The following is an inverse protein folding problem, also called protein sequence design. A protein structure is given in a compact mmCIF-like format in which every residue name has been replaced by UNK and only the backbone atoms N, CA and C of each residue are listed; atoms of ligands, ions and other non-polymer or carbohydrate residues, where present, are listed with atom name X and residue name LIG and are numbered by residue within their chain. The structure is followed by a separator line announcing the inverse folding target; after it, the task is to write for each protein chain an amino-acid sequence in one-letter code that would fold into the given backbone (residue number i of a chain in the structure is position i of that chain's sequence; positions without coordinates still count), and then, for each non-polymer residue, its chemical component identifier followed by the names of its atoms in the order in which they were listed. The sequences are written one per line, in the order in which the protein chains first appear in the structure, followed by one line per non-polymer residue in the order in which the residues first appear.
data_IF_810861799735
#
_entry.id   IF_810861799735
#
_cell.length_a   1.000
_cell.length_b   1.000
_cell.length_c   1.000
_cell.angle_alpha   90.00
_cell.angle_beta   90.00
_cell.angle_gamma   90.00
#
_symmetry.space_group_name_H-M   'P 1'
#
loop_
_entity.id
_entity.type
_entity.pdbx_description
1 polymer ?
#
# COMPACT_ATOMS: atom_id res chain seq x y z
N UNK A 1 26.32 -10.79 -9.45
CA UNK A 1 26.34 -12.05 -8.84
C UNK A 1 25.26 -11.79 -7.87
N UNK A 2 23.97 -12.84 -7.02
CA UNK A 2 23.15 -12.61 -6.53
C UNK A 2 24.05 -13.46 -5.59
N UNK A 3 24.53 -13.11 -3.93
CA UNK A 3 25.51 -13.82 -3.15
C UNK A 3 24.06 -14.62 -2.36
N UNK A 4 25.16 -16.47 -2.36
CA UNK A 4 24.21 -17.04 -1.92
C UNK A 4 23.41 -16.96 -0.55
N UNK A 5 23.51 -15.99 0.46
CA UNK A 5 23.15 -15.47 1.63
C UNK A 5 21.57 -14.60 0.89
N UNK A 6 21.89 -13.88 -0.08
CA UNK A 6 20.80 -13.22 -0.26
C UNK A 6 19.71 -13.97 -0.81
N UNK A 7 20.26 -15.10 -1.45
CA UNK A 7 18.79 -15.68 -2.38
C UNK A 7 18.40 -16.69 -1.02
N UNK A 8 19.47 -17.02 0.11
CA UNK A 8 18.62 -17.60 1.14
C UNK A 8 17.87 -17.09 1.95
N UNK A 9 17.94 -15.73 2.50
CA UNK A 9 17.40 -14.57 3.30
C UNK A 9 15.98 -14.16 2.26
N UNK A 10 16.10 -13.88 0.72
CA UNK A 10 14.61 -14.51 0.06
C UNK A 10 13.42 -15.48 0.09
N UNK A 11 14.09 -16.42 -0.10
CA UNK A 11 13.46 -18.26 -0.03
C UNK A 11 13.11 -18.09 1.72
N UNK A 12 13.95 -17.67 2.40
CA UNK A 12 13.22 -17.63 3.81
C UNK A 12 12.37 -16.73 3.86
N UNK A 13 12.18 -15.30 3.73
CA UNK A 13 11.32 -14.56 3.66
C UNK A 13 10.10 -15.33 3.18
N UNK A 14 10.02 -15.36 1.66
CA UNK A 14 8.54 -15.78 0.83
C UNK A 14 8.49 -17.13 1.52
N UNK A 15 8.96 -18.28 2.64
CA UNK A 15 8.32 -19.18 3.05
C UNK A 15 8.00 -18.67 4.08
N UNK A 16 8.44 -17.65 4.91
CA UNK A 16 7.52 -16.81 6.06
C UNK A 16 6.59 -16.83 5.80
N UNK A 17 6.70 -15.69 4.58
CA UNK A 17 5.02 -15.04 4.13
C UNK A 17 4.05 -16.09 4.16
N UNK A 18 4.43 -17.10 2.72
CA UNK A 18 3.49 -18.23 3.04
C UNK A 18 2.87 -18.97 3.76
N UNK A 19 3.51 -19.71 4.95
CA UNK A 19 3.13 -20.06 6.45
C UNK A 19 2.40 -18.92 6.86
N UNK A 20 2.77 -17.80 7.06
CA UNK A 20 2.04 -16.36 7.78
C UNK A 20 0.56 -16.57 6.83
N UNK A 21 0.19 -16.14 5.62
CA UNK A 21 -0.65 -16.15 4.67
C UNK A 21 -1.44 -17.23 5.20
N UNK A 22 -1.03 -18.58 5.65
CA UNK A 22 -1.27 -19.63 5.62
C UNK A 22 -2.00 -19.59 7.15
N UNK A 23 -1.42 -18.96 8.24
CA UNK A 23 -1.29 -19.31 9.62
C UNK A 23 -2.66 -17.91 9.98
N UNK A 24 -2.49 -17.08 9.16
CA UNK A 24 -3.85 -15.71 9.14
C UNK A 24 -5.17 -16.18 8.91
N UNK A 25 -5.33 -17.42 8.25
CA UNK A 25 -6.83 -17.65 7.56
C UNK A 25 -7.19 -18.55 8.86
N UNK A 26 -6.73 -19.04 10.00
CA UNK A 26 -7.12 -19.78 10.90
C UNK A 26 -7.47 -18.28 11.94
N UNK A 27 -7.27 -17.12 11.87
CA UNK A 27 -7.96 -15.52 13.00
C UNK A 27 -9.20 -15.16 12.33
N UNK A 28 -9.48 -14.71 13.18
CA UNK A 28 -10.79 -13.81 12.95
C UNK A 28 -11.94 -14.21 14.09
N UNK A 29 -12.80 -13.13 13.86
CA UNK A 29 -14.05 -12.80 14.90
C UNK A 29 -14.79 -13.85 15.23
N UNK A 30 -14.80 -14.61 13.69
CA UNK A 30 -15.78 -16.12 13.77
C UNK A 30 -14.94 -16.99 13.91
N UNK A 31 -15.04 -18.47 14.49
CA UNK A 31 -14.52 -19.34 15.35
C UNK A 31 -14.80 -20.18 13.85
N UNK A 32 -13.56 -20.57 13.03
CA UNK A 32 -13.89 -21.33 11.94
C UNK A 32 -12.43 -22.50 12.64
N UNK A 33 -12.85 -23.66 13.10
CA UNK A 33 -11.65 -24.52 13.21
C UNK A 33 -10.76 -24.70 12.12
N UNK A 34 -9.21 -24.77 12.50
CA UNK A 34 -7.92 -24.62 11.69
C UNK A 34 -8.53 -25.65 10.44
N UNK A 35 -8.77 -27.06 10.62
CA UNK A 35 -8.73 -28.40 9.99
C UNK A 35 -9.74 -27.97 8.82
N UNK A 36 -10.96 -27.18 9.53
CA UNK A 36 -11.81 -27.02 8.14
C UNK A 36 -11.27 -25.66 7.51
N UNK A 37 -10.70 -24.69 7.93
CA UNK A 37 -10.01 -23.67 7.02
C UNK A 37 -9.75 -24.35 6.00
N UNK A 38 -8.49 -25.53 6.42
CA UNK A 38 -7.50 -26.03 5.43
C UNK A 38 -8.05 -26.91 4.32
N UNK A 39 -8.77 -27.35 5.09
CA UNK A 39 -10.04 -28.63 3.66
C UNK A 39 -10.79 -27.59 2.69
N UNK A 40 -10.78 -26.22 3.47
CA UNK A 40 -11.69 -25.42 2.40
C UNK A 40 -10.51 -24.66 1.20
N UNK A 41 -9.75 -24.38 1.70
CA UNK A 41 -8.58 -24.04 0.60
C UNK A 41 -8.16 -24.75 0.12
N UNK A 42 -7.82 -26.05 0.27
CA UNK A 42 -7.20 -27.12 -0.69
C UNK A 42 -7.95 -27.01 -1.90
N UNK A 43 -9.62 -27.64 -0.91
CA UNK A 43 -10.54 -27.88 -1.79
C UNK A 43 -11.00 -26.34 -2.78
N UNK A 44 -11.14 -25.54 -2.73
CA UNK A 44 -11.23 -24.46 -3.13
C UNK A 44 -10.13 -24.12 -4.62
N UNK A 45 -8.77 -24.02 -4.03
CA UNK A 45 -7.72 -23.89 -4.69
C UNK A 45 -7.16 -24.84 -5.39
N UNK A 46 -7.40 -26.07 -5.41
CA UNK A 46 -6.64 -27.47 -6.01
C UNK A 46 -7.65 -28.58 -6.22
N UNK A 47 -8.90 -28.52 -5.38
CA UNK A 47 -10.12 -29.61 -6.31
C UNK A 47 -9.36 -30.94 -5.01
N UNK A 48 -8.83 -30.84 -4.49
CA UNK A 48 -8.42 -31.57 -3.09
C UNK A 48 -9.21 -32.18 -1.69
N UNK A 49 -9.42 -32.71 -1.75
CA UNK A 49 -10.42 -33.32 -0.26
C UNK A 49 -12.25 -33.52 -1.01
N UNK A 50 -12.56 -33.49 0.04
CA UNK A 50 -14.32 -34.04 0.31
C UNK A 50 -14.94 -32.79 0.92
N UNK A 51 -16.06 -32.35 0.79
CA UNK A 51 -17.21 -31.08 0.97
C UNK A 51 -17.80 -31.69 2.53
N UNK A 52 -16.96 -31.46 3.54
CA UNK A 52 -17.30 -31.75 4.78
C UNK A 52 -17.48 -30.73 5.69
N UNK A 53 -17.83 -29.76 5.16
CA UNK A 53 -17.92 -27.95 6.22
C UNK A 53 -19.34 -27.54 5.64
N UNK A 54 -19.84 -26.84 6.58
CA UNK A 54 -21.02 -26.35 6.68
C UNK A 54 -20.71 -24.54 5.68
N UNK A 55 -21.80 -24.26 4.75
CA UNK A 55 -21.69 -23.32 3.73
C UNK A 55 -21.25 -22.21 4.61
N UNK A 56 -21.39 -22.18 5.57
CA UNK A 56 -21.14 -20.53 6.03
C UNK A 56 -19.56 -20.45 6.82
N UNK A 57 -19.09 -21.37 7.07
CA UNK A 57 -18.05 -21.93 6.73
C UNK A 57 -17.15 -21.18 5.67
N UNK A 58 -17.76 -21.92 4.72
CA UNK A 58 -17.05 -21.65 3.10
C UNK A 58 -16.83 -20.23 2.97
N UNK A 59 -18.04 -19.71 3.12
CA UNK A 59 -18.27 -18.16 3.43
C UNK A 59 -17.37 -17.07 4.00
N UNK A 60 -16.96 -17.73 5.02
CA UNK A 60 -16.49 -16.92 5.81
C UNK A 60 -14.96 -17.12 5.33
N UNK A 61 -14.59 -18.57 5.24
CA UNK A 61 -12.88 -18.56 4.59
C UNK A 61 -12.81 -18.29 3.29
N UNK A 62 -13.32 -18.10 2.35
CA UNK A 62 -12.86 -18.18 1.06
C UNK A 62 -13.52 -17.11 0.13
N UNK A 63 -14.68 -16.47 0.74
CA UNK A 63 -15.06 -15.25 0.26
C UNK A 63 -14.43 -13.87 1.06
N UNK A 64 -14.28 -14.30 2.30
CA UNK A 64 -13.83 -12.86 3.24
C UNK A 64 -12.52 -12.99 3.61
N UNK A 65 -12.08 -14.48 4.31
CA UNK A 65 -10.24 -14.13 4.46
C UNK A 65 -9.28 -14.29 3.87
N UNK A 66 -9.86 -15.02 2.37
CA UNK A 66 -8.57 -15.45 1.66
C UNK A 66 -8.67 -14.17 0.74
N UNK A 67 -9.51 -13.63 0.52
CA UNK A 67 -9.44 -12.63 -0.51
C UNK A 67 -8.91 -11.40 0.54
N UNK A 68 -8.86 -11.06 1.63
CA UNK A 68 -8.87 -9.93 2.68
C UNK A 68 -6.92 -9.98 2.90
N UNK A 69 -6.86 -11.55 3.18
CA UNK A 69 -5.40 -11.46 3.33
C UNK A 69 -4.26 -11.24 1.92
N UNK A 70 -4.46 -11.95 0.82
CA UNK A 70 -4.02 -11.51 -0.22
C UNK A 70 -4.52 -9.91 -0.65
N UNK A 71 -5.67 -9.20 -0.45
CA UNK A 71 -5.53 -7.61 -0.52
C UNK A 71 -4.10 -7.12 0.65
N UNK A 72 -4.38 -7.48 1.95
CA UNK A 72 -2.86 -7.14 2.68
C UNK A 72 -1.91 -7.34 2.15
N UNK A 73 -1.61 -8.63 1.53
CA UNK A 73 -0.22 -8.71 1.47
C UNK A 73 0.28 -7.90 0.06
N UNK A 74 -0.39 -7.46 -0.74
CA UNK A 74 -0.08 -6.61 -1.88
C UNK A 74 -0.22 -5.57 -1.29
N UNK A 75 -1.50 -5.29 -0.96
CA UNK A 75 -1.06 -3.25 -0.50
C UNK A 75 0.34 -3.15 0.12
N UNK A 76 0.64 -4.03 1.00
CA UNK A 76 1.52 -3.89 1.80
C UNK A 76 3.06 -4.52 1.00
N UNK A 77 3.05 -5.05 0.65
CA UNK A 77 4.00 -5.01 -1.14
C UNK A 77 4.04 -3.43 -1.37
N UNK A 78 3.10 -3.50 -2.09
CA UNK A 78 3.00 -1.71 -3.04
C UNK A 78 3.53 -0.49 -2.35
N UNK A 79 3.06 -0.52 -1.07
CA UNK A 79 2.89 0.60 -0.24
C UNK A 79 5.02 0.15 0.41
N UNK A 80 5.44 -0.51 0.55
CA UNK A 80 6.70 -0.74 0.92
C UNK A 80 7.72 -0.28 -0.32
N UNK A 81 7.40 -1.02 -1.58
CA UNK A 81 7.70 -0.55 -2.85
C UNK A 81 8.25 0.66 -3.49
N UNK A 82 6.75 1.49 -3.16
CA UNK A 82 6.35 2.60 -3.08
C UNK A 82 7.32 4.04 -2.30
N UNK A 83 7.37 3.18 -1.10
CA UNK A 83 7.94 3.88 0.02
C UNK A 83 9.65 3.76 -0.20
N UNK A 84 10.05 2.84 -0.76
CA UNK A 84 11.39 3.10 -1.09
C UNK A 84 11.79 3.49 -2.54
N UNK A 85 10.72 3.77 -3.35
CA UNK A 85 11.38 4.43 -4.07
C UNK A 85 11.07 5.84 -4.40
N UNK A 86 10.02 6.78 -3.50
CA UNK A 86 10.08 8.14 -3.03
C UNK A 86 11.57 8.33 -2.14
N UNK A 87 11.89 7.63 -1.35
CA UNK A 87 12.84 8.26 -0.39
C UNK A 87 14.57 8.13 -1.11
N UNK A 88 14.50 7.22 -2.04
CA UNK A 88 15.67 6.77 -3.43
C UNK A 88 15.55 8.05 -4.11
N UNK A 89 14.41 8.62 -4.67
CA UNK A 89 14.05 9.78 -5.66
C UNK A 89 14.45 11.55 -5.02
N UNK A 90 13.88 11.47 -3.68
CA UNK A 90 13.83 12.64 -3.19
C UNK A 90 14.64 13.06 -2.54
N UNK A 91 15.85 11.68 -1.93
CA UNK A 91 16.96 11.41 -1.10
C UNK A 91 16.76 11.75 0.57
N UNK A 92 14.87 11.78 0.79
CA UNK A 92 14.14 11.97 1.86
C UNK A 92 13.92 10.47 2.90
N UNK A 93 14.83 10.12 3.53
CA UNK A 93 14.01 8.96 4.23
C UNK A 93 12.56 8.88 5.22
N UNK A 94 12.15 10.13 5.23
CA UNK A 94 10.84 10.11 5.60
C UNK A 94 9.99 10.23 4.07
N UNK A 95 9.95 10.48 3.23
CA UNK A 95 9.37 10.46 2.28
C UNK A 95 7.93 9.46 1.99
N UNK A 96 6.93 9.44 2.04
CA UNK A 96 6.27 9.10 1.79
C UNK A 96 4.74 9.29 0.91
N UNK A 97 4.17 8.04 0.01
CA UNK A 97 3.16 8.39 -0.74
C UNK A 97 1.61 9.50 -0.37
N UNK A 98 1.72 9.26 0.58
CA UNK A 98 1.09 10.48 1.33
C UNK A 98 1.26 11.85 1.38
N UNK A 99 2.35 12.32 1.65
CA UNK A 99 3.19 13.44 0.88
C UNK A 99 3.00 13.94 -0.37
N UNK A 100 2.65 12.87 -1.24
CA UNK A 100 2.06 13.36 -2.57
C UNK A 100 0.76 13.62 -2.69
N UNK A 101 0.22 14.13 -2.03
CA UNK A 101 -1.40 14.58 -2.50
C UNK A 101 -2.02 13.72 -2.58
N UNK A 102 -1.67 12.13 -3.20
CA UNK A 102 -2.27 11.34 -3.96
C UNK A 102 -3.38 10.46 -3.12
N UNK A 103 -3.32 10.15 -1.48
CA UNK A 103 -3.88 9.75 -0.80
C UNK A 103 -4.99 10.54 -0.43
N UNK A 104 -4.97 12.13 -0.49
CA UNK A 104 -6.15 13.49 -0.33
C UNK A 104 -6.64 13.53 -1.12
N UNK A 105 -6.41 13.13 -2.32
CA UNK A 105 -6.80 13.33 -3.61
C UNK A 105 -7.92 12.17 -3.91
N UNK A 106 -7.42 10.83 -2.87
CA UNK A 106 -8.54 9.73 -3.37
C UNK A 106 -9.45 9.85 -2.34
N UNK A 107 -9.26 10.49 -1.42
CA UNK A 107 -10.33 11.15 -0.22
C UNK A 107 -11.11 11.62 -0.29
N UNK A 108 -11.14 12.70 -1.49
CA UNK A 108 -11.74 14.12 -2.07
C UNK A 108 -12.53 12.87 -2.74
N UNK A 109 -12.10 12.15 -3.93
CA UNK A 109 -12.95 11.09 -4.68
C UNK A 109 -13.95 10.40 -4.76
N UNK A 110 -13.59 9.64 -2.97
CA UNK A 110 -14.16 8.94 -2.39
C UNK A 110 -15.38 9.63 -1.65
N UNK A 111 -14.98 10.57 -0.83
CA UNK A 111 -16.07 11.60 -0.66
C UNK A 111 -17.20 12.37 -1.31
N UNK A 112 -17.04 12.54 -2.54
CA UNK A 112 -17.39 13.08 -3.32
C UNK A 112 -18.82 11.95 -4.13
N UNK A 113 -18.33 10.55 -4.18
CA UNK A 113 -18.64 9.57 -4.47
C UNK A 113 -19.85 9.40 -3.50
N UNK A 114 -19.17 9.20 -1.99
CA UNK A 114 -20.33 8.89 -1.27
C UNK A 114 -21.49 9.30 -0.94
N UNK A 115 -21.11 11.01 -0.73
CA UNK A 115 -21.90 11.87 0.05
C UNK A 115 -22.98 12.31 -0.80
N UNK A 116 -22.29 12.56 -2.64
CA UNK A 116 -23.65 13.38 -3.61
C UNK A 116 -23.38 12.91 -4.60
N UNK A 117 -22.74 11.43 -5.22
CA UNK A 117 -23.10 10.61 -6.52
C UNK A 117 -23.59 9.37 -6.48
N UNK A 118 -23.34 8.53 -5.51
CA UNK A 118 -23.99 7.36 -4.89
C UNK A 118 -23.73 6.70 -5.93
N UNK A 119 -24.00 4.94 -6.25
CA UNK A 119 -23.50 4.07 -6.67
C UNK A 119 -23.72 4.44 -8.37
N UNK A 120 -22.99 4.51 -9.12
CA UNK A 120 -23.21 4.50 -10.36
C UNK A 120 -22.98 3.11 -10.98
N UNK A 121 -21.56 2.61 -10.55
CA UNK A 121 -20.96 1.12 -10.95
C UNK A 121 -20.62 -0.16 -10.19
N UNK A 122 -21.86 -0.28 -9.67
CA UNK A 122 -21.67 -1.10 -8.23
C UNK A 122 -20.46 -0.62 -7.40
N UNK A 123 -19.64 -2.07 -6.92
CA UNK A 123 -18.22 -2.16 -6.02
C UNK A 123 -17.58 -1.53 -6.81
N UNK A 124 -17.41 -0.84 -8.19
CA UNK A 124 -16.37 -0.48 -8.52
C UNK A 124 -16.54 1.23 -8.57
N UNK A 125 -17.74 1.69 -8.33
CA UNK A 125 -17.91 3.41 -8.03
C UNK A 125 -16.80 4.19 -6.68
N UNK A 126 -17.03 3.61 -5.84
CA UNK A 126 -15.75 3.79 -4.73
C UNK A 126 -14.58 3.52 -5.30
N UNK A 127 -13.84 2.39 -5.67
CA UNK A 127 -12.23 2.66 -6.29
C UNK A 127 -12.30 3.46 -6.78
N UNK A 128 -13.03 3.57 -7.86
CA UNK A 128 -12.74 4.64 -9.54
C UNK A 128 -12.31 5.70 -9.05
N UNK A 129 -13.78 6.46 -8.44
CA UNK A 129 -13.95 7.86 -7.81
C UNK A 129 -12.23 7.91 -7.03
N UNK A 130 -12.09 7.12 -6.02
CA UNK A 130 -10.89 7.68 -5.00
C UNK A 130 -9.86 7.49 -6.15
N UNK A 131 -9.81 6.13 -6.89
CA UNK A 131 -8.25 6.53 -8.03
C UNK A 131 -8.64 7.76 -9.25
N UNK A 132 -9.75 8.16 -9.31
CA UNK A 132 -9.69 9.57 -10.51
C UNK A 132 -8.73 10.13 -9.27
N UNK A 133 -9.77 10.61 -8.61
CA UNK A 133 -9.61 11.37 -7.39
C UNK A 133 -7.82 11.69 -6.96
N UNK A 134 -7.07 10.71 -6.85
CA UNK A 134 -6.05 10.13 -6.58
C UNK A 134 -5.06 11.08 -7.92
N UNK A 135 -5.44 10.26 -9.40
CA UNK A 135 -4.68 10.77 -10.49
C UNK A 135 -5.16 12.26 -10.53
N UNK A 136 -5.90 12.74 -10.46
CA UNK A 136 -5.92 14.45 -10.57
C UNK A 136 -4.86 15.07 -9.75
N UNK A 137 -4.98 14.67 -8.23
CA UNK A 137 -4.09 15.53 -7.26
C UNK A 137 -2.95 15.53 -7.92
N UNK A 138 -2.11 14.43 -8.61
CA UNK A 138 -1.24 14.35 -8.72
C UNK A 138 -0.46 15.05 -9.68
N UNK A 139 -1.91 15.20 -10.98
CA UNK A 139 -1.31 15.83 -11.75
C UNK A 139 -1.51 17.08 -11.50
N UNK A 140 -2.14 17.64 -10.83
CA UNK A 140 -1.85 18.90 -10.20
C UNK A 140 -0.69 19.32 -9.42
N UNK A 141 -0.07 18.38 -8.36
CA UNK A 141 0.81 18.40 -7.92
C UNK A 141 2.65 18.84 -9.33
N UNK A 142 2.57 17.88 -10.47
CA UNK A 142 3.30 18.20 -10.62
C UNK A 142 3.26 19.28 -11.70
N UNK A 143 1.77 19.28 -12.60
CA UNK A 143 2.31 20.59 -12.90
C UNK A 143 2.49 22.10 -12.20
N UNK A 144 2.01 21.80 -10.79
CA UNK A 144 2.65 23.10 -9.95
C UNK A 144 3.93 22.66 -9.35
N UNK A 145 4.64 21.80 -9.38
CA UNK A 145 6.04 21.72 -9.18
C UNK A 145 6.33 21.80 -10.21
N UNK A 146 6.39 21.71 -11.42
CA UNK A 146 6.99 21.58 -12.58
C UNK A 146 7.20 23.10 -12.80
N UNK A 147 8.31 23.70 -12.81
CA UNK A 147 8.94 25.30 -12.95
C UNK A 147 9.91 25.30 -14.08
N UNK A 148 9.81 25.61 -15.37
CA UNK A 148 11.12 26.13 -16.63
C UNK A 148 11.42 24.60 -16.60
N UNK A 149 10.50 23.16 -16.78
CA UNK A 149 11.53 22.21 -17.03
C UNK A 149 12.48 21.39 -16.05
N UNK A 150 12.41 21.78 -14.61
CA UNK A 150 12.72 21.39 -13.81
C UNK A 150 11.63 21.13 -12.58
N UNK A 151 12.03 19.30 -12.09
CA UNK A 151 11.87 18.90 -10.96
C UNK A 151 12.30 18.82 -10.00
N UNK A 152 12.24 19.49 -9.11
CA UNK A 152 13.50 19.61 -7.96
C UNK A 152 12.69 18.51 -6.75
N UNK A 153 13.24 17.87 -5.87
CA UNK A 153 12.67 16.70 -5.19
C UNK A 153 11.61 18.19 -3.97
N UNK A 154 12.37 18.86 -3.09
CA UNK A 154 12.13 19.55 -2.10
C UNK A 154 10.68 20.39 -3.05
N UNK A 155 10.72 20.88 -4.09
CA UNK A 155 9.78 21.67 -4.25
C UNK A 155 8.28 20.44 -4.61
N UNK A 156 8.99 19.18 -5.04
CA UNK A 156 7.94 18.34 -5.63
C UNK A 156 6.88 17.59 -4.19
N UNK A 157 7.50 17.65 -2.91
CA UNK A 157 6.98 17.50 -1.59
C UNK A 157 6.35 18.49 -1.26
N UNK A 158 6.66 19.76 -1.15
CA UNK A 158 5.95 20.68 -0.67
C UNK A 158 4.95 21.41 -1.62
N UNK A 159 4.34 20.93 -2.66
CA UNK A 159 3.44 20.67 -3.50
C UNK A 159 2.83 19.90 -3.74
N UNK A 160 3.49 18.47 -2.84
CA UNK A 160 2.78 17.65 -2.57
C UNK A 160 1.71 17.82 -0.78
N UNK A 161 2.51 18.63 -0.23
CA UNK A 161 1.99 18.62 0.95
C UNK A 161 0.91 19.91 0.73
N UNK A 162 0.92 20.95 0.32
CA UNK A 162 0.06 21.88 -0.06
C UNK A 162 -1.21 21.47 -0.86
N UNK A 163 -1.18 20.88 -1.63
CA UNK A 163 -2.20 20.16 -3.03
C UNK A 163 -3.05 19.21 -1.45
N UNK A 164 -2.16 18.12 -0.98
CA UNK A 164 -2.74 17.19 0.56
C UNK A 164 -3.80 18.37 1.06
N UNK A 165 -2.99 19.61 1.90
CA UNK A 165 -4.33 20.45 2.77
C UNK A 165 -5.24 20.80 2.05
N UNK A 166 -5.52 21.45 0.75
CA UNK A 166 -6.51 21.75 -0.21
C UNK A 166 -7.54 20.75 -0.47
N UNK A 167 -7.04 19.36 -1.11
CA UNK A 167 -8.06 18.26 -1.52
C UNK A 167 -9.01 18.30 0.12
N UNK A 168 -8.28 17.85 1.66
CA UNK A 168 -8.44 17.52 2.67
C UNK A 168 -9.68 18.27 2.94
N UNK A 169 -9.27 20.03 2.92
CA UNK A 169 -9.96 21.06 3.32
C UNK A 169 -11.23 20.84 2.91
N UNK A 170 -10.92 20.31 1.31
CA UNK A 170 -12.50 20.19 0.55
C UNK A 170 -13.03 19.00 0.35
N UNK A 171 -12.41 17.99 1.23
CA UNK A 171 -13.13 16.85 1.56
C UNK A 171 -13.62 17.22 2.67
N UNK A 172 -13.01 17.47 3.51
CA UNK A 172 -13.44 17.62 4.59
C UNK A 172 -15.12 18.61 5.09
N UNK A 173 -14.51 20.04 4.51
CA UNK A 173 -16.19 20.86 3.53
C UNK A 173 -17.29 19.82 3.61
N UNK A 174 -17.06 19.15 2.25
CA UNK A 174 -18.19 17.97 2.05
C UNK A 174 -18.74 16.88 3.11
N UNK A 175 -17.90 16.57 3.77
CA UNK A 175 -18.42 15.85 4.92
C UNK A 175 -19.30 16.67 5.60
N UNK A 176 -18.91 17.54 6.04
CA UNK A 176 -19.93 18.55 6.61
C UNK A 176 -21.13 19.22 5.91
N UNK A 177 -20.88 19.13 5.40
CA UNK A 177 -22.17 19.70 4.41
C UNK A 177 -23.24 18.32 4.03
N UNK A 178 -22.38 16.97 4.33
CA UNK A 178 -23.60 15.82 4.04
C UNK A 178 -23.91 15.04 4.77
N UNK A 179 -24.99 13.92 4.52
CA UNK A 179 -25.27 13.12 5.27
C UNK A 179 -24.64 12.37 6.15
N UNK A 180 -25.10 12.51 7.67
CA UNK A 180 -23.96 12.13 8.46
C UNK A 180 -23.96 10.38 8.76
N UNK A 181 -24.65 9.52 8.27
CA UNK A 181 -24.69 8.20 7.98
C UNK A 181 -23.67 7.88 6.40
N UNK A 182 -23.52 8.86 5.20
CA UNK A 182 -22.68 8.56 4.90
C UNK A 182 -21.36 8.81 5.03
N UNK A 183 -21.13 10.20 5.66
CA UNK A 183 -20.03 10.48 6.24
C UNK A 183 -19.43 9.88 7.26
N UNK A 184 -20.51 8.56 7.94
CA UNK A 184 -19.52 7.59 9.42
C UNK A 184 -18.60 6.65 8.07
N UNK A 185 -19.49 6.10 6.77
CA UNK A 185 -18.94 5.35 6.03
C UNK A 185 -17.56 5.67 5.43
N UNK A 186 -17.60 6.67 4.75
CA UNK A 186 -16.78 7.48 4.44
C UNK A 186 -15.20 7.60 5.38
N UNK A 187 -15.92 7.76 7.05
CA UNK A 187 -14.32 8.33 7.57
C UNK A 187 -13.91 6.60 7.77
N UNK A 188 -14.78 5.53 7.92
CA UNK A 188 -14.44 4.48 8.16
C UNK A 188 -13.19 3.89 7.44
N UNK A 189 -13.61 4.29 5.75
CA UNK A 189 -13.16 3.95 4.94
C UNK A 189 -11.40 4.40 4.95
N UNK A 190 -11.55 6.30 4.96
CA UNK A 190 -10.26 7.02 5.14
C UNK A 190 -9.33 6.61 6.67
N UNK A 191 -9.78 6.02 7.58
CA UNK A 191 -8.77 5.53 8.12
C UNK A 191 -8.61 4.17 7.88
N UNK A 192 -8.72 3.43 6.77
CA UNK A 192 -7.39 2.34 6.10
C UNK A 192 -8.50 1.09 6.25
N UNK A 193 -8.54 0.02 5.54
CA UNK A 193 -9.16 -1.10 5.98
C UNK A 193 -8.78 -2.45 4.38
N UNK A 194 -9.03 -3.20 5.11
CA UNK A 194 -9.24 -4.31 3.80
C UNK A 194 -10.77 -4.91 3.73
N UNK A 195 -11.96 -4.21 4.13
CA UNK A 195 -13.35 -4.65 4.03
C UNK A 195 -14.00 -4.52 2.96
N UNK A 196 -13.18 -3.55 1.97
CA UNK A 196 -13.45 -3.89 0.10
C UNK A 196 -12.45 -5.26 -0.68
N UNK A 197 -11.96 -6.02 0.03
CA UNK A 197 -11.29 -7.69 -0.15
C UNK A 197 -12.17 -8.40 -0.88
N UNK A 198 -12.60 -8.35 -2.15
CA UNK A 198 -13.13 -9.65 -2.95
C UNK A 198 -12.36 -10.02 -3.92
N UNK A 199 -12.60 -11.19 -4.64
CA UNK A 199 -12.14 -12.28 -5.39
C UNK A 199 -12.42 -10.84 -6.89
N UNK A 200 -13.18 -10.40 -7.14
CA UNK A 200 -13.34 -9.43 -8.46
C UNK A 200 -12.58 -8.39 -8.09
N UNK A 201 -11.98 -7.58 -7.34
CA UNK A 201 -10.95 -6.55 -7.32
C UNK A 201 -9.89 -6.98 -6.94
N UNK A 202 -9.79 -8.01 -6.85
CA UNK A 202 -7.66 -8.83 -6.35
C UNK A 202 -7.17 -8.15 -7.76
N UNK A 203 -7.77 -8.64 -8.97
CA UNK A 203 -6.61 -8.46 -10.36
C UNK A 203 -6.04 -7.23 -10.56
N UNK A 204 -7.14 -6.14 -10.50
CA UNK A 204 -5.90 -4.73 -10.37
C UNK A 204 -5.03 -4.39 -9.27
N UNK A 205 -4.71 -4.39 -8.34
CA UNK A 205 -3.93 -4.61 -7.24
C UNK A 205 -2.67 -5.22 -7.93
N UNK A 206 -3.14 -6.93 -8.00
CA UNK A 206 -1.72 -7.72 -8.25
C UNK A 206 -1.17 -7.50 -9.02
N UNK A 207 -1.42 -7.50 -10.31
CA UNK A 207 -1.22 -6.62 -11.50
C UNK A 207 -0.86 -5.33 -11.38
N UNK A 208 -1.29 -4.19 -10.58
CA UNK A 208 -0.44 -2.96 -10.15
C UNK A 208 0.66 -3.27 -9.32
N UNK A 209 0.89 -4.21 -8.58
CA UNK A 209 2.09 -4.39 -7.46
C UNK A 209 3.51 -5.11 -8.66
N UNK A 210 2.63 -6.67 -9.50
CA UNK A 210 3.73 -6.88 -9.90
C UNK A 210 4.14 -6.24 -11.12
N UNK A 211 3.83 -5.27 -11.78
CA UNK A 211 4.02 -4.82 -12.97
C UNK A 211 5.29 -3.82 -12.32
N UNK A 212 4.30 -2.91 -11.13
CA UNK A 212 5.11 -2.25 -10.96
C UNK A 212 6.76 -2.47 -10.30
N UNK A 213 6.46 -4.06 -9.28
CA UNK A 213 7.73 -4.27 -8.98
C UNK A 213 8.95 -4.07 -10.27
N UNK A 214 8.40 -5.18 -11.19
CA UNK A 214 9.07 -5.72 -12.60
C UNK A 214 9.55 -4.05 -12.71
N UNK A 215 8.53 -3.05 -13.12
CA UNK A 215 9.35 -1.87 -14.08
C UNK A 215 10.37 -1.60 -12.81
N UNK A 216 10.52 -1.17 -11.76
CA UNK A 216 10.63 -0.60 -10.31
C UNK A 216 12.20 -1.34 -10.08
N UNK A 217 11.98 -2.67 -10.26
CA UNK A 217 13.48 -3.29 -10.07
C UNK A 217 14.45 -3.17 -11.84
N UNK A 218 13.83 -3.19 -12.93
CA UNK A 218 13.85 -2.01 -14.15
C UNK A 218 15.18 -0.84 -13.67
N UNK A 219 14.17 -0.28 -12.90
CA UNK A 219 14.66 1.48 -12.51
C UNK A 219 15.72 1.47 -11.42
N UNK A 220 16.07 0.14 -11.22
CA UNK A 220 17.10 0.08 -9.77
C UNK A 220 18.36 0.85 -9.98
N UNK A 221 19.34 0.88 -10.89
CA UNK A 221 20.25 1.40 -11.68
C UNK A 221 20.20 2.82 -11.83
N UNK A 222 19.19 3.42 -12.48
CA UNK A 222 19.18 4.87 -12.06
C UNK A 222 18.60 5.49 -10.83
N UNK A 223 17.91 4.43 -9.90
CA UNK A 223 17.81 5.09 -8.53
C UNK A 223 18.81 4.87 -7.70
N UNK A 224 19.96 3.68 -7.62
CA UNK A 224 21.00 4.19 -7.02
C UNK A 224 22.22 5.16 -7.35
N UNK A 225 22.11 5.68 -8.88
CA UNK A 225 22.75 6.91 -9.05
C UNK A 225 21.88 8.05 -8.47
N UNK A 226 20.72 8.20 -8.56
CA UNK A 226 20.37 9.54 -7.98
C UNK A 226 20.14 9.89 -6.31
N UNK A 227 20.41 8.56 -5.69
CA UNK A 227 20.95 8.38 -3.97
C UNK A 227 22.37 8.58 -4.07
N UNK A 228 23.27 8.72 -4.54
CA UNK A 228 24.64 8.77 -5.13
C UNK A 228 24.44 10.37 -5.12
N UNK A 229 23.71 11.11 -5.47
CA UNK A 229 23.80 12.46 -6.53
C UNK A 229 23.46 12.66 -7.37
N UNK A 230 22.35 14.19 -7.79
CA UNK A 230 22.50 14.30 -8.83
C UNK A 230 23.48 14.53 -9.82
N UNK A 231 24.58 14.97 -9.44
CA UNK A 231 25.82 15.27 -10.35
C UNK A 231 26.60 14.40 -10.59
N UNK A 232 26.19 13.05 -10.07
CA UNK A 232 26.87 11.46 -9.78
C UNK A 232 25.43 11.01 -11.17
N UNK A 233 24.21 11.27 -11.39
CA UNK A 233 23.88 10.38 -12.08
C UNK A 233 23.55 11.36 -13.30
N UNK A 234 23.81 12.60 -13.58
CA UNK A 234 24.12 13.37 -14.61
C UNK A 234 25.41 12.74 -15.36
N UNK A 235 26.75 12.90 -14.75
CA UNK A 235 27.62 12.36 -15.57
C UNK A 235 27.62 10.69 -15.81
N UNK A 236 27.26 10.09 -14.95
CA UNK A 236 26.33 8.63 -15.71
C UNK A 236 25.52 8.62 -16.59
N UNK A 237 25.39 9.88 -17.44
CA UNK A 237 24.92 9.98 -18.81
C UNK A 237 23.01 9.81 -18.47
N UNK A 238 22.63 9.98 -16.71
CA UNK A 238 21.74 9.96 -17.02
C UNK A 238 20.38 11.11 -16.77
N UNK A 239 18.93 11.38 -17.20
CA UNK A 239 18.34 12.51 -17.37
C UNK A 239 17.56 12.53 -16.04
N UNK A 240 17.89 12.78 -14.67
CA UNK A 240 17.79 13.11 -13.21
C UNK A 240 16.12 13.20 -13.19
N UNK A 241 15.60 14.31 -14.06
CA UNK A 241 14.20 14.66 -14.20
C UNK A 241 13.22 13.02 -14.83
N UNK A 242 13.47 12.95 -15.95
CA UNK A 242 13.06 11.78 -16.35
C UNK A 242 13.22 10.26 -15.45
N UNK A 243 14.06 10.21 -14.82
CA UNK A 243 13.83 8.94 -13.72
C UNK A 243 13.04 9.56 -12.52
N UNK A 244 12.88 10.52 -12.22
CA UNK A 244 12.19 11.32 -11.10
C UNK A 244 10.58 10.70 -11.84
N UNK A 245 10.42 11.65 -12.65
CA UNK A 245 9.24 11.88 -13.69
C UNK A 245 8.44 10.10 -13.62
N UNK A 246 8.80 9.48 -14.02
CA UNK A 246 9.17 7.77 -14.49
C UNK A 246 8.58 7.45 -12.89
N UNK A 247 9.26 7.52 -11.76
CA UNK A 247 9.45 6.77 -10.78
C UNK A 247 7.92 7.78 -9.93
N UNK A 248 7.64 8.94 -10.09
CA UNK A 248 6.70 9.41 -9.24
C UNK A 248 5.15 8.86 -10.80
N UNK A 249 5.21 8.99 -11.37
CA UNK A 249 4.14 8.37 -12.39
C UNK A 249 3.88 6.53 -11.72
N UNK A 250 4.63 5.99 -11.50
CA UNK A 250 4.63 4.36 -10.83
C UNK A 250 4.10 4.40 -9.62
N UNK A 251 4.89 5.36 -9.10
CA UNK A 251 4.52 5.25 -7.72
C UNK A 251 2.65 6.06 -7.19
N UNK A 252 2.39 6.85 -8.04
CA UNK A 252 1.34 7.63 -7.79
C UNK A 252 0.22 6.30 -8.60
N UNK A 253 0.47 5.76 -9.88
CA UNK A 253 -0.37 4.81 -10.34
C UNK A 253 -0.61 3.76 -9.18
N UNK A 254 -0.05 2.96 -8.82
CA UNK A 254 0.22 2.23 -7.59
C UNK A 254 -0.53 2.61 -6.31
N UNK A 255 -0.15 4.08 -5.64
CA UNK A 255 -0.76 4.58 -4.88
C UNK A 255 -2.56 4.22 -4.85
N UNK A 256 -2.38 5.04 -6.20
CA UNK A 256 -4.05 5.25 -6.84
C UNK A 256 -4.72 4.12 -6.68
N UNK A 257 -3.85 2.98 -7.38
CA UNK A 257 -5.11 1.69 -6.95
C UNK A 257 -5.02 0.98 -5.80
N UNK A 258 -3.68 0.85 -4.75
CA UNK A 258 -3.94 0.89 -3.69
C UNK A 258 -4.72 1.29 -2.60
N UNK A 259 -4.43 2.65 -2.66
CA UNK A 259 -5.61 3.49 -1.54
C UNK A 259 -7.08 3.27 -2.11
N UNK A 260 -7.40 3.00 -2.88
CA UNK A 260 -8.41 3.48 -3.82
C UNK A 260 -9.29 2.07 -3.44
N UNK A 261 -8.70 0.74 -3.02
CA UNK A 261 -9.25 -0.38 -2.54
C UNK A 261 -9.43 -0.66 -0.91
N UNK A 262 -7.79 0.12 -0.48
CA UNK A 262 -7.27 0.13 1.12
C UNK A 262 -7.95 0.98 1.97
N UNK A 263 -8.19 2.03 1.26
CA UNK A 263 -8.50 3.45 2.19
C UNK A 263 -6.71 3.90 2.21
N UNK A 264 -6.92 4.78 3.50
CA UNK A 264 -5.58 5.34 3.94
C UNK A 264 -5.06 4.47 4.66
N UNK A 265 -3.38 3.93 4.25
CA UNK A 265 -2.72 2.94 5.09
C UNK A 265 -1.27 3.60 4.99
N UNK A 266 -0.96 4.57 6.19
CA UNK A 266 0.43 5.23 6.53
C UNK A 266 1.89 3.80 7.36
N UNK A 267 2.86 5.10 7.05
CA UNK A 267 3.67 4.15 7.63
C UNK A 267 4.41 2.87 7.35
N UNK A 268 3.61 2.06 6.32
CA UNK A 268 4.38 0.80 5.75
C UNK A 268 5.30 1.30 5.19
N UNK A 269 5.22 2.16 4.21
CA UNK A 269 6.55 2.88 3.41
C UNK A 269 7.42 3.26 3.88
N UNK A 270 7.55 3.88 4.89
CA UNK A 270 8.11 4.95 5.83
C UNK A 270 9.22 3.65 6.58
N UNK A 271 8.90 2.53 7.66
CA UNK A 271 9.33 1.30 8.09
C UNK A 271 10.17 0.38 7.11
N UNK A 272 9.04 -0.37 6.93
CA UNK A 272 9.66 -1.52 5.88
C UNK A 272 10.53 -0.99 5.06
N UNK A 273 11.24 -0.21 4.12
CA UNK A 273 12.33 -0.07 3.44
C UNK A 273 13.34 0.44 4.91
N UNK A 274 13.16 0.97 5.58
CA UNK A 274 14.06 1.15 6.60
C UNK A 274 15.02 -0.01 7.15
N UNK A 275 13.94 -0.87 7.59
CA UNK A 275 14.31 -2.21 7.82
C UNK A 275 14.97 -2.80 7.22
N UNK A 276 14.23 -3.10 5.39
CA UNK A 276 14.77 -4.08 4.84
C UNK A 276 16.19 -3.66 4.36
N UNK A 277 16.61 -2.08 4.07
CA UNK A 277 18.02 -1.31 3.91
C UNK A 277 19.11 -2.31 5.13
N UNK A 278 18.58 -2.38 6.23
CA UNK A 278 19.83 -3.09 7.25
C UNK A 278 19.58 -4.63 7.16
N UNK A 279 19.10 -5.27 6.39
CA UNK A 279 19.35 -6.72 6.16
C UNK A 279 19.98 -6.78 4.68
N UNK A 280 19.82 -5.93 3.40
CA UNK A 280 20.32 -6.47 2.33
C UNK A 280 21.19 -5.10 1.45
N UNK A 281 21.04 -4.10 2.48
CA UNK A 281 21.74 -2.25 1.92
C UNK A 281 21.12 -1.64 1.45
N UNK A 282 21.23 -0.70 0.74
CA UNK A 282 20.65 0.34 -0.23
C UNK A 282 20.53 -0.24 -1.43
N UNK A 283 21.26 -0.93 -2.30
CA UNK A 283 21.14 -1.20 -3.67
C UNK A 283 19.94 -1.73 -3.87
N UNK A 284 19.03 -0.80 -4.70
CA UNK A 284 17.79 -1.36 -4.79
C UNK A 284 17.42 -2.30 -5.42
N UNK A 285 18.05 -2.87 -6.86
CA UNK A 285 17.81 -4.39 -7.23
C UNK A 285 17.58 -5.62 -6.08
N UNK A 286 18.54 -5.36 -5.17
CA UNK A 286 18.39 -6.45 -3.80
C UNK A 286 17.15 -5.85 -3.02
N UNK A 287 16.89 -4.66 -2.72
CA UNK A 287 15.96 -4.03 -1.45
C UNK A 287 14.77 -3.89 -2.16
N UNK A 288 14.12 -3.99 -3.20
CA UNK A 288 13.05 -3.85 -3.83
C UNK A 288 12.16 -5.37 -3.24
N UNK A 289 12.74 -6.46 -3.74
CA UNK A 289 12.06 -7.41 -3.46
C UNK A 289 11.92 -7.86 -1.99
N UNK A 290 12.86 -7.22 -1.08
CA UNK A 290 13.10 -7.89 0.22
C UNK A 290 11.87 -6.67 0.72
N UNK A 291 11.71 -5.57 0.50
CA UNK A 291 10.63 -4.77 0.67
C UNK A 291 9.11 -5.22 0.63
N UNK A 292 8.76 -5.44 -0.96
CA UNK A 292 7.81 -6.44 -1.21
C UNK A 292 7.35 -7.63 0.01
N UNK A 293 8.09 -8.34 0.36
CA UNK A 293 8.29 -9.52 0.80
C UNK A 293 8.35 -9.02 2.11
N UNK A 294 8.66 -7.89 2.96
CA UNK A 294 8.51 -7.23 4.83
C UNK A 294 7.52 -6.52 4.32
N UNK A 295 7.17 -6.00 3.65
CA UNK A 295 5.77 -5.11 3.73
C UNK A 295 4.38 -6.11 3.71
N UNK A 296 4.43 -7.33 2.51
CA UNK A 296 3.18 -8.11 2.30
C UNK A 296 3.17 -9.09 3.70
N UNK A 297 4.03 -9.36 4.47
CA UNK A 297 4.31 -9.83 6.00
C UNK A 297 3.83 -9.03 7.13
N UNK A 298 4.42 -7.71 7.13
CA UNK A 298 3.63 -6.96 8.17
C UNK A 298 2.25 -6.48 7.88
N UNK A 299 2.03 -6.20 6.97
CA UNK A 299 0.65 -6.00 6.54
C UNK A 299 -0.65 -7.10 6.63
N UNK A 300 -0.27 -8.47 6.65
CA UNK A 300 -0.65 -9.60 6.77
C UNK A 300 -1.20 -9.59 8.34
N UNK A 301 0.16 -9.77 9.25
CA UNK A 301 -0.27 -9.38 10.73
C UNK A 301 -1.09 -8.12 10.98
N UNK A 302 -0.18 -7.21 11.09
CA UNK A 302 -1.09 -5.87 11.23
C UNK A 302 -3.05 -5.97 10.80
N UNK A 303 -3.24 -7.13 9.76
CA UNK A 303 -4.67 -7.32 9.49
C UNK A 303 -5.40 -8.34 10.78
N UNK A 304 -4.34 -9.13 11.14
CA UNK A 304 -4.77 -10.43 11.78
C UNK A 304 -4.85 -9.87 13.23
N UNK A 305 -3.85 -9.07 13.58
CA UNK A 305 -4.11 -7.76 14.57
C UNK A 305 -5.65 -7.14 14.85
N UNK A 306 -5.62 -6.38 13.65
CA UNK A 306 -6.88 -6.05 13.35
C UNK A 306 -7.83 -5.96 14.22
N UNK A 307 -8.26 -7.51 13.21
CA UNK A 307 -9.50 -7.80 13.46
C UNK A 307 -9.48 -9.07 14.27
N UNK A 308 -8.56 -8.81 15.68
CA UNK A 308 -8.88 -10.05 16.42
C UNK A 308 -8.52 -8.81 17.85
N UNK A 309 -7.85 -8.19 17.89
CA UNK A 309 -7.57 -7.09 18.68
C UNK A 309 -9.06 -6.99 19.73
N UNK A 310 -10.29 -6.32 19.09
CA UNK A 310 -11.40 -5.16 19.14
C UNK A 310 -12.41 -6.82 18.86
N UNK A 311 -12.35 -7.80 18.62
CA UNK A 311 -13.48 -8.70 18.37
C UNK A 311 -14.76 -8.40 19.26
N UNK A 312 -15.93 -8.07 18.71
CA UNK A 312 -15.90 -8.65 16.80
C UNK A 312 -15.89 -7.27 16.20
N UNK A 313 -15.57 -6.22 16.65
CA UNK A 313 -15.27 -5.08 15.88
C UNK A 313 -13.89 -4.96 15.29
N UNK A 314 -13.67 -4.79 13.80
CA UNK A 314 -12.41 -4.25 13.02
C UNK A 314 -11.83 -3.21 13.83
N UNK A 315 -10.30 -3.41 14.20
CA UNK A 315 -9.82 -2.23 14.38
C UNK A 315 -9.40 -1.38 12.84
N UNK A 316 -9.43 -0.16 12.71
CA UNK A 316 -8.88 0.00 11.11
C UNK A 316 -7.38 -0.17 10.88
N UNK A 317 -6.99 -0.89 10.09
CA UNK A 317 -5.62 -1.02 10.08
C UNK A 317 -4.62 -0.11 9.66
N UNK A 318 -4.87 1.01 9.72
CA UNK A 318 -4.36 2.37 9.18
C UNK A 318 -4.09 3.16 10.59
N UNK A 319 -5.31 3.13 11.84
CA UNK A 319 -4.95 3.67 13.05
C UNK A 319 -3.55 2.33 13.84
N UNK A 320 -3.96 1.37 13.49
CA UNK A 320 -2.69 0.30 13.71
C UNK A 320 -1.80 0.20 13.02
N UNK A 321 -1.17 0.66 12.30
CA UNK A 321 0.19 1.25 11.22
C UNK A 321 0.86 2.60 11.48
N UNK A 322 -0.30 3.34 12.23
CA UNK A 322 -0.03 4.71 12.58
C UNK A 322 0.87 4.34 13.91
N UNK A 323 0.40 3.62 14.56
CA UNK A 323 0.53 3.44 16.24
C UNK A 323 1.67 2.63 15.99
N UNK A 324 1.92 1.63 15.62
CA UNK A 324 3.78 0.41 15.39
C UNK A 324 4.26 1.57 14.80
N UNK A 325 4.11 2.27 13.28
CA UNK A 325 4.79 3.27 13.22
C UNK A 325 5.78 4.21 13.15
N UNK A 326 4.67 5.19 14.48
CA UNK A 326 4.91 5.88 15.48
C UNK A 326 5.71 5.73 16.50
N UNK A 327 5.73 4.71 17.06
CA UNK A 327 6.47 3.54 18.28
C UNK A 327 7.33 3.39 17.64
N UNK A 328 7.82 2.99 16.50
CA UNK A 328 8.80 2.59 15.70
C UNK A 328 9.89 4.01 15.75
N UNK A 329 9.19 4.77 15.05
CA UNK A 329 10.17 6.07 14.69
C UNK A 329 10.84 6.64 15.85
N UNK A 330 10.29 7.05 16.96
CA UNK A 330 10.28 7.55 18.55
C UNK A 330 11.37 6.71 19.06
N UNK A 331 11.22 5.29 18.87
CA UNK A 331 12.10 4.80 19.52
C UNK A 331 13.72 4.27 18.52
N UNK A 332 13.71 4.48 17.31
CA UNK A 332 14.48 5.18 16.20
C UNK A 332 15.18 6.08 16.83
N UNK A 333 14.74 7.69 16.89
CA UNK A 333 15.44 8.51 17.31
C UNK A 333 16.06 8.79 18.71
N UNK A 334 15.56 7.62 19.71
CA UNK A 334 15.90 7.63 20.98
C UNK A 334 17.39 6.72 20.99
N UNK A 335 17.67 6.11 19.74
CA UNK A 335 18.81 5.50 20.14
C UNK A 335 20.05 6.37 19.28
N UNK A 336 19.49 7.22 18.49
CA UNK A 336 20.68 8.50 18.20
C UNK A 336 21.16 9.27 19.11
#
# INVERSE_FOLDING_TARGET
MITRRYALLLVALAVLLLGSCVISLGFGPARVPVEVVWRIVLYKAFGLGEVNWLAGQEHIVWLIRVPRMLLGALVGAGLALIGAVLQAVTRNPLADPHLLGVTSGATLGAVIVVLHVGEIIGLLTLPVAAFIGAMLSMLVVLAVASRNGRLESDRLLLCGVAVSFVMMAAANLLLFMGDHRAASAVMFWMLGGLGLARWELLAVPTATVLLGLLVLVGMARPLNALMAGEQTAVTLGLNARNVRLKVFLVASLMTGVLVSISGSIGFVGLMVPHIARRLVGAEHRRLLPVCALLGSLFLVWVDVAARTLIAPEDLPIGVATAAIGGLFFIGLMRKR
#
